data_IF_879722069372
#
_entry.id   IF_879722069372
#
_cell.length_a   1.000
_cell.length_b   1.000
_cell.length_c   1.000
_cell.angle_alpha   90.00
_cell.angle_beta   90.00
_cell.angle_gamma   90.00
#
_symmetry.space_group_name_H-M   'P 1'
#
loop_
_entity.id
_entity.type
_entity.pdbx_description
1 polymer ?
#
# COMPACT_ATOMS: atom_id res chain seq x y z
N UNK A 1 2.58 -11.58 21.28
CA UNK A 1 2.25 -10.52 20.29
C UNK A 1 3.95 -9.88 19.64
N UNK A 2 5.08 -9.94 20.09
CA UNK A 2 6.09 -9.06 19.26
C UNK A 2 6.43 -9.89 18.14
N UNK A 3 5.85 -11.44 18.28
CA UNK A 3 6.29 -12.14 17.00
C UNK A 3 5.64 -12.07 15.44
N UNK A 4 4.39 -11.53 15.89
CA UNK A 4 3.71 -10.96 14.78
C UNK A 4 3.72 -9.63 13.90
N UNK A 5 3.97 -8.62 15.17
CA UNK A 5 4.59 -7.28 14.54
C UNK A 5 6.01 -7.61 13.83
N UNK A 6 6.64 -8.83 14.51
CA UNK A 6 8.21 -8.96 13.09
C UNK A 6 7.92 -9.73 12.04
N UNK A 7 6.60 -10.27 11.73
CA UNK A 7 6.57 -10.60 10.85
C UNK A 7 5.90 -10.17 9.79
N UNK A 8 5.29 -8.80 10.34
CA UNK A 8 4.46 -7.59 9.57
C UNK A 8 5.75 -6.71 9.26
N UNK A 9 6.57 -6.37 9.82
CA UNK A 9 8.08 -5.35 9.53
C UNK A 9 8.37 -6.18 8.18
N UNK A 10 8.85 -7.47 8.14
CA UNK A 10 9.34 -8.21 7.40
C UNK A 10 8.35 -8.09 6.10
N UNK A 11 7.36 -8.15 6.06
CA UNK A 11 6.43 -8.28 4.91
C UNK A 11 6.50 -7.45 4.25
N UNK A 12 6.16 -6.22 5.64
CA UNK A 12 6.24 -4.47 4.76
C UNK A 12 7.58 -4.45 4.12
N UNK A 13 8.32 -4.74 4.46
CA UNK A 13 10.06 -3.93 3.58
C UNK A 13 9.90 -5.31 2.14
N UNK A 14 9.19 -6.54 2.57
CA UNK A 14 8.89 -6.89 1.17
C UNK A 14 8.39 -6.66 0.14
N UNK A 15 7.35 -6.33 0.50
CA UNK A 15 6.23 -5.46 -0.46
C UNK A 15 6.94 -3.78 -0.78
N UNK A 16 7.69 -3.46 0.03
CA UNK A 16 8.46 -2.06 -0.66
C UNK A 16 9.68 -2.19 -1.53
N UNK A 17 10.20 -3.39 -1.48
CA UNK A 17 11.58 -3.91 -2.54
C UNK A 17 10.66 -4.13 -3.60
N UNK A 18 9.21 -4.98 -3.60
CA UNK A 18 8.76 -5.25 -4.92
C UNK A 18 7.93 -3.63 -5.71
N UNK A 19 7.45 -3.11 -5.03
CA UNK A 19 7.23 -1.89 -5.52
C UNK A 19 8.48 -0.94 -5.93
N UNK A 20 9.36 -0.78 -5.43
CA UNK A 20 10.55 -0.43 -6.03
C UNK A 20 10.73 -1.10 -7.15
N UNK A 21 10.78 -2.41 -7.43
CA UNK A 21 11.41 -2.99 -8.67
C UNK A 21 10.25 -2.31 -9.68
N UNK A 22 8.98 -2.35 -9.62
CA UNK A 22 8.03 -2.11 -10.17
C UNK A 22 7.90 -0.49 -10.62
N UNK A 23 8.64 0.57 -9.25
CA UNK A 23 8.57 1.73 -9.69
C UNK A 23 9.81 1.92 -11.23
N UNK A 24 10.72 0.96 -11.26
CA UNK A 24 12.25 1.02 -12.10
C UNK A 24 11.48 0.47 -13.13
N UNK A 25 10.67 -0.37 -13.27
CA UNK A 25 9.97 -0.70 -14.67
C UNK A 25 9.33 0.23 -15.47
N UNK A 26 8.49 0.48 -14.24
CA UNK A 26 7.30 2.03 -14.92
C UNK A 26 7.73 3.10 -15.64
N UNK A 27 9.48 3.46 -14.75
CA UNK A 27 10.02 4.58 -15.73
C UNK A 27 11.27 4.02 -16.81
N UNK A 28 11.16 2.68 -16.85
CA UNK A 28 12.44 2.07 -18.26
C UNK A 28 11.19 1.45 -19.12
N UNK A 29 10.23 1.11 -19.28
CA UNK A 29 9.02 0.80 -19.94
C UNK A 29 7.47 0.69 -19.40
N UNK A 30 7.14 2.16 -20.30
CA UNK A 30 5.56 2.35 -20.04
C UNK A 30 5.26 1.21 -20.55
N UNK A 31 5.04 0.37 -21.16
CA UNK A 31 4.10 -0.59 -22.41
C UNK A 31 3.98 -2.05 -20.67
N UNK A 32 5.07 -1.91 -20.00
CA UNK A 32 4.48 -2.66 -18.63
C UNK A 32 3.12 -2.81 -18.31
N UNK A 33 2.68 -1.17 -18.12
CA UNK A 33 1.82 -0.79 -17.57
C UNK A 33 0.04 -1.32 -18.14
N UNK A 34 0.04 -0.78 -19.49
CA UNK A 34 -0.73 -1.43 -20.41
C UNK A 34 -1.17 -2.62 -20.85
N UNK A 35 0.18 -3.63 -20.83
CA UNK A 35 -0.16 -5.15 -21.24
C UNK A 35 -0.24 -6.30 -19.69
N UNK A 36 0.28 -4.99 -18.67
CA UNK A 36 -0.09 -5.75 -17.12
C UNK A 36 -1.18 -5.60 -16.31
N UNK A 37 -1.55 -4.20 -16.54
CA UNK A 37 -2.32 -3.83 -15.36
C UNK A 37 -3.49 -3.18 -16.08
N UNK A 38 -3.29 -2.17 -17.43
CA UNK A 38 -4.37 -1.56 -17.80
C UNK A 38 -5.18 -2.46 -19.19
N UNK A 39 -4.83 -3.44 -19.35
CA UNK A 39 -5.25 -3.97 -20.01
C UNK A 39 -6.69 -4.39 -21.43
N UNK A 40 -7.76 -3.28 -20.40
CA UNK A 40 -8.98 -3.28 -20.96
C UNK A 40 -8.36 -1.78 -22.20
N UNK A 41 -7.89 -0.85 -21.61
CA UNK A 41 -7.86 0.50 -22.54
C UNK A 41 -6.26 0.80 -22.69
N UNK A 42 -5.67 -0.42 -23.09
CA UNK A 42 -3.85 0.46 -23.80
C UNK A 42 -3.70 1.57 -24.21
N UNK A 43 -4.37 2.42 -24.81
CA UNK A 43 -4.31 3.37 -25.34
C UNK A 43 -4.46 4.67 -24.84
N UNK A 44 -4.68 4.77 -22.99
CA UNK A 44 -4.58 5.40 -22.40
C UNK A 44 -3.40 5.81 -21.51
N UNK A 45 -2.23 4.57 -21.62
CA UNK A 45 -1.53 4.69 -20.86
C UNK A 45 -0.32 4.94 -21.69
N UNK A 46 0.13 5.68 -21.27
CA UNK A 46 1.38 6.82 -22.13
C UNK A 46 2.41 6.86 -21.06
N UNK A 47 3.84 7.47 -22.05
CA UNK A 47 4.88 7.03 -20.67
C UNK A 47 5.01 8.30 -19.82
N UNK A 48 4.25 9.46 -19.66
CA UNK A 48 3.94 10.35 -18.44
C UNK A 48 3.45 9.54 -17.54
N UNK A 49 2.26 8.69 -17.72
CA UNK A 49 0.83 8.12 -17.22
C UNK A 49 1.99 7.63 -16.21
N UNK A 50 2.71 6.70 -16.84
CA UNK A 50 3.70 5.64 -16.23
C UNK A 50 4.64 6.17 -15.18
N UNK A 51 4.97 7.15 -15.67
CA UNK A 51 6.15 7.23 -14.50
C UNK A 51 5.66 8.14 -13.71
N UNK A 52 4.14 9.12 -13.64
CA UNK A 52 3.45 9.21 -12.65
C UNK A 52 2.72 7.75 -11.71
N UNK A 53 2.14 7.06 -11.99
CA UNK A 53 2.38 5.46 -11.74
C UNK A 53 3.35 5.25 -10.91
N UNK A 54 4.53 5.18 -11.62
CA UNK A 54 6.05 4.81 -10.91
C UNK A 54 6.37 6.06 -9.65
N UNK A 55 6.09 6.71 -9.93
CA UNK A 55 6.95 7.57 -8.22
C UNK A 55 5.45 7.71 -7.46
N UNK A 56 3.91 7.64 -7.45
CA UNK A 56 3.20 7.24 -6.71
C UNK A 56 3.36 5.69 -6.27
N UNK A 57 3.64 4.94 -7.06
CA UNK A 57 4.42 3.42 -6.22
C UNK A 57 5.35 3.25 -5.28
N UNK A 58 6.14 4.48 -5.63
CA UNK A 58 7.75 4.80 -5.11
C UNK A 58 7.61 5.31 -3.89
N UNK A 59 6.58 6.32 -3.78
CA UNK A 59 5.89 7.10 -2.41
C UNK A 59 5.48 6.31 -1.53
N UNK A 60 4.82 5.36 -1.94
CA UNK A 60 3.96 4.11 -1.37
C UNK A 60 4.94 3.21 -0.31
N UNK A 61 5.85 2.71 -1.50
CA UNK A 61 7.14 2.18 -1.30
C UNK A 61 8.19 2.98 -0.08
N UNK A 62 8.18 4.00 -0.32
CA UNK A 62 8.74 4.64 1.03
C UNK A 62 8.04 4.81 2.38
N UNK A 63 6.64 5.21 2.30
CA UNK A 63 6.30 5.36 3.50
C UNK A 63 6.00 3.73 4.27
N UNK A 64 5.32 2.76 3.43
CA UNK A 64 5.83 1.43 3.53
C UNK A 64 7.47 0.79 4.75
N UNK A 65 8.39 1.36 4.46
CA UNK A 65 9.74 1.08 4.20
C UNK A 65 10.15 1.76 5.87
N UNK A 66 9.46 3.40 5.67
CA UNK A 66 9.52 4.17 7.47
C UNK A 66 8.89 3.42 8.12
N UNK A 67 7.74 2.93 7.89
CA UNK A 67 6.58 2.45 8.97
C UNK A 67 6.92 0.96 9.06
N UNK A 68 7.88 0.25 8.56
CA UNK A 68 8.84 -1.31 8.72
C UNK A 68 9.81 -0.74 9.91
N UNK A 69 10.33 0.37 9.58
CA UNK A 69 11.63 0.41 10.73
C UNK A 69 11.13 0.92 11.65
N UNK A 70 10.11 2.57 11.78
CA UNK A 70 9.33 2.75 13.25
C UNK A 70 7.54 1.81 13.44
N UNK A 71 7.34 0.38 13.03
CA UNK A 71 6.11 0.05 13.25
C UNK A 71 5.56 0.65 14.76
N UNK A 72 6.30 0.91 15.67
CA UNK A 72 5.09 1.71 17.08
C UNK A 72 4.73 3.16 16.42
N UNK A 73 5.30 3.69 15.93
CA UNK A 73 4.67 5.14 15.39
C UNK A 73 3.02 4.40 14.21
N UNK A 74 2.27 5.14 15.41
CA UNK A 74 0.94 5.32 14.76
C UNK A 74 0.98 6.11 13.83
N UNK A 75 1.63 7.15 13.73
CA UNK A 75 1.09 8.21 12.57
C UNK A 75 1.67 7.50 11.25
N UNK A 76 2.80 7.37 11.38
CA UNK A 76 3.30 6.45 9.76
C UNK A 76 2.72 4.77 9.80
N UNK A 77 1.84 5.01 10.33
CA UNK A 77 1.31 2.99 11.00
C UNK A 77 -0.25 3.12 10.26
N UNK A 78 -0.90 4.43 10.69
CA UNK A 78 -2.11 4.80 9.87
C UNK A 78 -1.98 5.31 8.17
N UNK A 79 -1.23 6.24 7.90
CA UNK A 79 -1.03 6.37 7.06
C UNK A 79 0.08 5.73 5.63
N UNK A 80 0.71 4.42 6.19
CA UNK A 80 0.88 3.18 5.39
C UNK A 80 -0.15 2.19 5.25
N UNK A 81 -1.79 1.99 6.11
CA UNK A 81 -2.78 1.58 5.91
C UNK A 81 -3.09 2.48 5.10
N UNK A 82 -3.36 3.36 5.00
CA UNK A 82 -4.49 4.46 3.90
C UNK A 82 -3.54 3.81 2.29
N UNK A 83 -2.30 3.92 2.13
CA UNK A 83 -1.21 3.34 0.78
C UNK A 83 -1.92 2.25 0.62
N UNK A 84 -2.60 1.55 1.41
CA UNK A 84 -2.99 0.26 0.40
C UNK A 84 -4.72 -0.12 0.30
N UNK A 85 -5.12 0.82 1.15
CA UNK A 85 -6.55 1.29 0.97
C UNK A 85 -6.72 2.09 -0.24
N UNK A 86 -5.87 3.21 -0.51
CA UNK A 86 -5.63 3.73 -1.75
C UNK A 86 -5.56 3.33 -3.08
N UNK A 87 -4.17 1.80 -2.92
CA UNK A 87 -3.89 1.19 -4.09
C UNK A 87 -4.94 0.35 -4.44
N UNK A 88 -6.06 -0.55 -3.33
CA UNK A 88 -6.99 -1.28 -3.26
C UNK A 88 -7.95 -0.55 -3.97
N UNK A 89 -8.50 0.55 -3.20
CA UNK A 89 -9.73 1.06 -4.35
C UNK A 89 -9.21 1.44 -5.67
N UNK A 90 -8.29 2.63 -6.12
CA UNK A 90 -7.87 2.91 -7.03
C UNK A 90 -7.99 1.37 -8.26
N UNK A 91 -7.32 0.33 -8.28
CA UNK A 91 -7.16 -1.02 -8.62
C UNK A 91 -9.26 -1.57 -8.70
N UNK A 92 -9.69 -1.61 -7.99
CA UNK A 92 -11.00 -2.12 -7.39
C UNK A 92 -11.88 -1.14 -8.68
N UNK A 93 -11.79 0.49 -8.62
CA UNK A 93 -12.51 0.93 -9.55
C UNK A 93 -11.83 1.24 -10.49
N UNK A 94 -10.68 0.77 -10.96
CA UNK A 94 -10.19 0.45 -12.55
C UNK A 94 -10.84 -0.63 -13.00
N UNK A 95 -11.02 -1.93 -12.23
CA UNK A 95 -11.76 -3.42 -12.88
C UNK A 95 -13.34 -2.73 -12.70
N UNK A 96 -13.98 -2.63 -11.86
CA UNK A 96 -15.39 -2.48 -11.88
C UNK A 96 -16.40 -1.21 -12.75
N UNK A 97 -15.23 -0.01 -12.17
CA UNK A 97 -15.93 1.42 -12.60
C UNK A 97 -15.53 1.39 -13.93
N UNK A 98 -14.09 1.59 -13.96
CA UNK A 98 -13.42 2.20 -15.61
C UNK A 98 -13.26 1.34 -16.56
N UNK A 99 -13.62 0.03 -15.84
CA UNK A 99 -13.59 -1.18 -17.20
C UNK A 99 -11.46 -0.93 -17.87
N UNK A 100 -10.89 -0.33 -17.38
CA UNK A 100 -9.51 0.08 -18.12
C UNK A 100 -8.85 -1.22 -17.40
N UNK A 101 -8.92 -2.00 -16.14
CA UNK A 101 -7.91 -2.82 -15.77
C UNK A 101 -9.16 -3.98 -15.39
N UNK A 102 -8.90 -4.86 -16.42
CA UNK A 102 -10.27 -6.22 -15.99
C UNK A 102 -8.76 -7.26 -15.06
N UNK A 103 -9.25 -7.63 -14.55
CA UNK A 103 -9.18 -8.86 -13.23
C UNK A 103 -8.33 -10.07 -14.18
N UNK A 104 -7.05 -9.22 -14.64
CA UNK A 104 -6.15 -10.53 -14.88
C UNK A 104 -4.94 -11.21 -13.87
N UNK A 105 -4.55 -11.90 -14.14
CA UNK A 105 -3.40 -12.20 -13.42
C UNK A 105 -2.48 -11.24 -12.79
N UNK A 106 -2.09 -9.78 -13.62
CA UNK A 106 -1.34 -8.93 -13.17
C UNK A 106 -2.25 -7.81 -12.28
N UNK A 107 -3.33 -7.64 -12.02
CA UNK A 107 -4.28 -6.93 -11.68
C UNK A 107 -4.84 -7.60 -10.09
N UNK A 108 -4.81 -8.92 -10.05
CA UNK A 108 -5.07 -9.80 -9.31
C UNK A 108 -4.13 -9.58 -8.33
N UNK A 109 -2.62 -9.72 -8.52
CA UNK A 109 -1.61 -9.81 -7.56
C UNK A 109 -1.55 -8.27 -6.61
N UNK A 110 -1.38 -6.70 -7.13
CA UNK A 110 -1.87 -5.47 -6.35
C UNK A 110 -2.60 -5.87 -5.31
N UNK A 111 -3.85 -6.66 -5.69
CA UNK A 111 -5.40 -6.35 -4.91
C UNK A 111 -5.25 -7.36 -4.12
N UNK A 112 -4.33 -8.89 -4.55
CA UNK A 112 -4.22 -9.82 -3.01
C UNK A 112 -3.13 -8.86 -2.20
N UNK A 113 -2.02 -8.63 -2.37
CA UNK A 113 -0.81 -8.24 -1.61
C UNK A 113 -1.40 -6.67 -0.69
N UNK A 114 -2.78 -5.64 -1.15
CA UNK A 114 -3.09 -4.50 -0.93
C UNK A 114 -4.36 -5.31 0.42
N UNK A 115 -4.81 -6.36 0.22
CA UNK A 115 -5.98 -6.87 0.84
C UNK A 115 -5.28 -7.69 1.75
N UNK A 116 -4.28 -8.40 2.22
CA UNK A 116 -3.67 -9.05 2.98
C UNK A 116 -2.52 -8.52 3.52
N UNK A 117 -2.10 -7.06 3.20
CA UNK A 117 -1.36 -6.19 3.96
C UNK A 117 -2.42 -5.20 4.98
N UNK A 118 -3.33 -4.92 4.90
CA UNK A 118 -4.48 -4.32 5.37
C UNK A 118 -4.96 -5.07 6.35
N UNK A 119 -5.35 -6.54 5.93
CA UNK A 119 -5.53 -7.46 7.13
C UNK A 119 -4.35 -7.08 8.24
N UNK A 120 -3.78 -7.91 8.01
CA UNK A 120 -2.37 -7.87 8.58
C UNK A 120 -2.00 -6.44 9.60
N UNK A 121 -2.20 -5.35 8.55
CA UNK A 121 -2.40 -3.79 9.92
C UNK A 121 -3.25 -3.77 10.30
N UNK A 122 -4.55 -4.16 10.64
CA UNK A 122 -5.96 -4.47 11.28
C UNK A 122 -5.52 -5.35 12.19
N UNK A 123 -5.17 -6.20 12.25
CA UNK A 123 -4.78 -7.56 13.29
C UNK A 123 -3.59 -7.02 14.00
N UNK A 124 -2.62 -6.23 13.35
CA UNK A 124 -1.48 -5.72 13.87
C UNK A 124 -1.70 -5.03 15.01
N UNK A 125 -2.54 -3.65 14.53
CA UNK A 125 -3.18 -2.21 14.93
C UNK A 125 -3.67 -2.99 16.10
N UNK A 126 -4.54 -3.66 16.50
CA UNK A 126 -4.97 -5.15 17.88
C UNK A 126 -3.97 -5.20 18.74
N UNK A 127 -2.89 -5.00 18.66
CA UNK A 127 -1.62 -5.42 19.29
C UNK A 127 -0.98 -4.50 19.62
N UNK A 128 -1.28 -3.01 19.19
CA UNK A 128 -0.40 -1.58 19.78
C UNK A 128 -1.39 -2.07 20.90
N UNK A 129 -0.81 -1.64 22.58
CA UNK A 129 -1.58 -0.98 24.02
C UNK A 129 -2.34 0.19 23.54
N UNK A 130 -3.39 0.16 23.93
CA UNK A 130 -4.63 1.55 23.97
C UNK A 130 -3.31 2.75 24.83
N UNK A 131 -2.41 3.72 24.53
CA UNK A 131 -2.19 4.35 25.12
C UNK A 131 -1.87 5.37 24.19
N UNK A 132 -2.69 6.54 24.56
CA UNK A 132 -2.27 8.00 24.59
C UNK A 132 -3.87 8.95 24.50
N UNK A 133 -4.58 8.43 23.52
CA UNK A 133 -6.15 8.55 23.42
C UNK A 133 -6.72 8.56 24.89
N UNK A 134 -6.61 7.44 25.60
CA UNK A 134 -7.17 7.13 27.09
C UNK A 134 -6.22 7.97 28.24
N UNK A 135 -4.84 8.32 27.91
CA UNK A 135 -3.93 8.62 28.48
C UNK A 135 -4.43 10.51 28.72
N UNK A 136 -4.63 10.91 27.95
CA UNK A 136 -4.61 12.65 27.60
C UNK A 136 -6.38 12.72 27.70
N UNK A 137 -7.32 11.63 27.52
CA UNK A 137 -8.64 12.07 28.25
C UNK A 137 -9.09 11.63 29.65
N UNK A 138 -7.76 11.14 30.12
CA UNK A 138 -8.22 10.50 31.73
C UNK A 138 -7.50 11.43 32.59
N UNK A 139 -6.21 12.06 31.98
CA UNK A 139 -5.76 13.29 32.34
C UNK A 139 -6.46 14.37 32.32
N UNK A 140 -7.48 14.40 31.33
CA UNK A 140 -8.43 15.87 30.99
C UNK A 140 -9.82 15.98 31.73
N UNK A 141 -9.73 14.68 31.86
CA UNK A 141 -11.49 14.35 33.49
C UNK A 141 -10.67 14.13 34.94
N UNK A 142 -9.49 14.38 34.89
CA UNK A 142 -8.93 14.34 36.77
C UNK A 142 -8.12 15.75 36.92
N UNK A 143 -8.26 16.68 36.37
CA UNK A 143 -7.64 18.27 36.12
C UNK A 143 -9.21 19.07 36.11
#
# INVERSE_FOLDING_TARGET
MSRFLNVLRSWLVMVSVIAMGNTIQSFRDHSFLSEKLYTGTPEFVNGLQARTFGIWTLLSSIIRCACAIDIQNRTLYHITLWTFALALGHFLSEAFIYKTAPLTIGVMAPLIVASFSIIGMLIGFQCFPETQEEVGARQKKRN
#
